data_IF_094861640965
#
_entry.id   IF_094861640965
#
_cell.length_a   1.000
_cell.length_b   1.000
_cell.length_c   1.000
_cell.angle_alpha   90.00
_cell.angle_beta   90.00
_cell.angle_gamma   90.00
#
_symmetry.space_group_name_H-M   'P 1'
#
loop_
_entity.id
_entity.type
_entity.pdbx_description
1 polymer ?
#
# COMPACT_ATOMS: atom_id res chain seq x y z
N UNK A 1 59.09 67.18 -16.75
CA UNK A 1 58.67 66.58 -17.68
C UNK A 1 58.30 64.77 -17.13
N UNK A 2 57.45 64.21 -17.97
CA UNK A 2 56.34 64.67 -19.24
C UNK A 2 54.66 64.45 -18.76
N UNK A 3 54.22 64.86 -19.58
CA UNK A 3 52.11 64.92 -19.49
C UNK A 3 51.96 63.49 -19.65
N UNK A 4 50.81 63.52 -18.98
CA UNK A 4 49.54 62.52 -18.93
C UNK A 4 48.65 63.22 -19.44
N UNK A 5 48.18 62.04 -20.91
CA UNK A 5 47.24 62.15 -21.49
C UNK A 5 45.95 61.36 -21.61
N UNK A 6 44.57 61.80 -21.09
CA UNK A 6 44.00 60.98 -21.38
C UNK A 6 43.24 60.27 -22.77
N UNK A 7 42.30 59.18 -22.45
CA UNK A 7 41.94 58.78 -23.92
C UNK A 7 40.94 58.08 -23.00
N UNK A 8 40.07 58.34 -23.60
CA UNK A 8 38.19 57.93 -22.94
C UNK A 8 37.83 57.24 -24.62
N UNK A 9 37.26 55.59 -24.41
CA UNK A 9 37.06 54.48 -25.76
C UNK A 9 35.52 54.76 -24.84
N UNK A 10 34.63 54.85 -25.44
CA UNK A 10 33.22 54.59 -25.16
C UNK A 10 32.63 53.48 -26.50
N UNK A 11 32.29 52.38 -26.39
CA UNK A 11 31.64 51.44 -26.96
C UNK A 11 31.43 50.02 -26.31
N UNK A 12 30.32 49.58 -26.34
CA UNK A 12 28.94 49.81 -25.60
C UNK A 12 28.13 48.46 -25.58
N UNK A 13 27.04 48.34 -24.31
CA UNK A 13 26.38 47.31 -23.27
C UNK A 13 25.77 46.51 -24.70
N UNK A 14 25.68 45.43 -24.69
CA UNK A 14 25.12 44.14 -25.02
C UNK A 14 24.45 43.68 -24.15
N UNK A 15 23.05 43.82 -24.15
CA UNK A 15 22.32 43.16 -22.98
C UNK A 15 21.93 41.67 -24.35
N UNK A 16 22.66 40.30 -23.81
CA UNK A 16 21.87 38.96 -24.02
C UNK A 16 21.28 38.82 -23.41
N UNK A 17 19.82 38.82 -23.93
CA UNK A 17 18.84 38.12 -22.99
C UNK A 17 18.59 36.63 -23.41
N UNK A 18 18.89 36.42 -22.90
CA UNK A 18 19.16 34.39 -22.78
C UNK A 18 17.62 34.19 -22.39
N UNK A 19 16.64 34.07 -23.78
CA UNK A 19 15.14 33.24 -23.02
C UNK A 19 16.03 31.37 -23.26
N UNK A 20 15.93 31.07 -21.99
CA UNK A 20 15.55 29.59 -21.99
C UNK A 20 14.83 28.74 -22.38
N UNK A 21 14.59 28.67 -23.45
CA UNK A 21 13.46 27.76 -24.08
C UNK A 21 13.02 26.52 -22.85
N UNK A 22 11.79 25.85 -22.15
CA UNK A 22 11.89 25.21 -21.68
C UNK A 22 12.08 24.23 -21.53
N UNK A 23 12.99 23.12 -21.61
CA UNK A 23 13.56 22.11 -21.50
C UNK A 23 12.20 20.97 -21.44
N UNK A 24 11.49 20.46 -22.48
CA UNK A 24 10.51 19.21 -22.71
C UNK A 24 11.51 18.21 -22.15
N UNK A 25 11.63 17.74 -20.47
CA UNK A 25 12.04 16.63 -20.56
C UNK A 25 11.23 15.56 -21.09
N UNK A 26 12.08 14.40 -21.69
CA UNK A 26 11.71 13.52 -22.07
C UNK A 26 10.57 12.50 -21.44
N UNK A 27 9.26 12.78 -21.32
CA UNK A 27 8.79 11.03 -20.64
C UNK A 27 9.28 9.68 -21.13
N UNK A 28 10.26 9.15 -20.45
CA UNK A 28 10.36 7.75 -20.26
C UNK A 28 9.53 6.75 -19.59
N UNK A 29 8.57 6.17 -20.24
CA UNK A 29 7.58 5.43 -19.75
C UNK A 29 7.94 4.10 -18.79
N UNK A 30 7.97 4.35 -17.76
CA UNK A 30 8.00 3.22 -16.86
C UNK A 30 6.99 1.84 -17.50
N UNK A 31 7.56 0.44 -17.97
CA UNK A 31 7.47 -0.85 -18.06
C UNK A 31 6.92 -1.31 -17.15
N UNK A 32 5.66 -1.20 -17.29
CA UNK A 32 5.24 -2.70 -16.36
C UNK A 32 5.55 -3.83 -16.72
N UNK A 33 6.19 -4.56 -15.86
CA UNK A 33 6.96 -5.57 -15.67
C UNK A 33 6.24 -6.92 -14.83
N UNK A 34 6.11 -8.28 -15.20
CA UNK A 34 5.81 -9.28 -14.44
C UNK A 34 6.18 -9.63 -13.39
N UNK A 35 5.67 -10.20 -12.49
CA UNK A 35 6.89 -10.52 -10.86
C UNK A 35 7.67 -11.35 -10.93
N UNK A 36 8.04 -12.06 -12.19
CA UNK A 36 9.07 -12.60 -11.97
C UNK A 36 10.50 -12.21 -12.61
N UNK A 37 9.57 -11.12 -13.41
CA UNK A 37 10.95 -10.05 -13.90
C UNK A 37 11.58 -9.24 -12.79
N UNK A 38 10.77 -8.53 -12.48
CA UNK A 38 11.06 -7.52 -11.37
C UNK A 38 11.43 -7.42 -9.89
N UNK A 39 11.13 -8.71 -9.29
CA UNK A 39 11.28 -9.60 -8.36
C UNK A 39 12.90 -9.19 -8.03
N UNK A 40 13.27 -8.96 -6.64
CA UNK A 40 14.55 -8.58 -5.94
C UNK A 40 14.98 -9.97 -5.17
N UNK A 41 13.83 -10.97 -4.48
CA UNK A 41 14.40 -11.51 -3.62
C UNK A 41 15.28 -12.87 -3.42
N UNK A 42 15.65 -13.26 -4.79
CA UNK A 42 16.81 -14.09 -4.86
C UNK A 42 18.24 -13.55 -4.44
N UNK A 43 19.14 -14.41 -4.39
CA UNK A 43 20.30 -14.48 -3.99
C UNK A 43 20.99 -14.08 -2.31
N UNK A 44 21.32 -12.99 -2.37
CA UNK A 44 21.49 -12.48 -0.84
C UNK A 44 20.89 -11.44 -0.56
N UNK A 45 20.87 -11.41 1.14
CA UNK A 45 20.30 -10.35 1.77
C UNK A 45 21.10 -8.85 1.79
N UNK A 46 21.13 -8.29 2.44
CA UNK A 46 21.94 -6.69 2.85
C UNK A 46 21.99 -5.93 1.63
N UNK A 47 21.15 -5.83 0.30
CA UNK A 47 21.14 -5.00 -0.97
C UNK A 47 19.93 -4.37 -1.15
N UNK A 48 18.50 -4.91 -0.97
CA UNK A 48 17.61 -4.67 -1.09
C UNK A 48 16.60 -3.11 -1.69
N UNK A 49 17.77 -2.34 -0.90
CA UNK A 49 17.16 -1.09 -0.89
C UNK A 49 17.54 -0.42 -2.61
N UNK A 50 19.11 -0.96 -2.54
CA UNK A 50 19.56 -0.86 -4.30
C UNK A 50 18.99 -1.47 -5.29
N UNK A 51 18.36 -2.80 -4.95
CA UNK A 51 17.68 -3.13 -5.96
C UNK A 51 16.36 -2.30 -6.06
N UNK A 52 15.45 -2.13 -4.94
CA UNK A 52 14.42 -1.89 -5.19
C UNK A 52 13.96 -0.30 -5.79
N UNK A 53 15.27 0.44 -5.62
CA UNK A 53 15.82 1.75 -6.33
C UNK A 53 15.74 1.84 -7.51
N UNK A 54 16.34 0.42 -8.24
CA UNK A 54 16.34 0.79 -9.40
C UNK A 54 15.23 -0.27 -10.28
N UNK A 55 14.23 -0.38 -9.59
CA UNK A 55 13.10 -0.78 -10.06
C UNK A 55 12.13 0.02 -10.13
N UNK A 56 12.21 0.65 -8.70
CA UNK A 56 10.78 1.81 -8.62
C UNK A 56 11.59 3.49 -8.58
N UNK A 57 12.59 3.59 -8.39
CA UNK A 57 13.37 4.77 -8.70
C UNK A 57 14.03 5.57 -9.66
N UNK A 58 14.85 4.65 -10.23
CA UNK A 58 15.58 4.99 -11.35
C UNK A 58 15.49 5.13 -12.14
N UNK A 59 14.01 4.45 -12.79
CA UNK A 59 13.16 4.95 -13.77
C UNK A 59 12.74 6.52 -14.00
N UNK A 60 12.34 7.07 -12.99
CA UNK A 60 12.32 8.59 -12.93
C UNK A 60 13.25 9.71 -12.35
N UNK A 61 14.21 9.13 -12.66
CA UNK A 61 15.96 9.88 -12.61
C UNK A 61 15.93 11.17 -13.79
N UNK A 62 15.29 12.23 -13.58
CA UNK A 62 15.05 13.04 -14.66
C UNK A 62 13.62 13.41 -15.04
N UNK A 63 12.59 12.81 -14.29
CA UNK A 63 11.21 12.86 -14.76
C UNK A 63 10.51 14.11 -14.03
N UNK A 64 9.59 14.67 -14.56
CA UNK A 64 9.16 15.40 -13.69
C UNK A 64 7.29 14.97 -13.21
N UNK A 65 7.76 14.40 -11.99
CA UNK A 65 6.77 13.77 -11.01
C UNK A 65 5.18 14.45 -11.63
N UNK A 66 5.13 15.29 -11.53
CA UNK A 66 3.52 16.08 -11.84
C UNK A 66 2.70 15.76 -13.35
N UNK A 67 4.13 15.56 -13.80
CA UNK A 67 3.34 15.01 -15.63
C UNK A 67 3.72 13.40 -15.46
N UNK A 68 3.46 12.88 -14.65
CA UNK A 68 3.47 11.19 -15.09
C UNK A 68 1.82 10.80 -14.60
N UNK A 69 2.07 9.89 -16.02
CA UNK A 69 -0.01 9.70 -15.88
C UNK A 69 -0.13 8.22 -15.92
N UNK A 70 -0.41 7.15 -17.68
CA UNK A 70 0.39 5.93 -17.34
C UNK A 70 1.19 5.77 -16.59
N UNK A 71 2.26 5.70 -16.20
CA UNK A 71 3.14 5.31 -15.74
C UNK A 71 2.78 4.82 -13.95
N UNK A 72 1.64 5.85 -13.20
CA UNK A 72 1.23 5.61 -11.65
C UNK A 72 0.50 4.33 -11.61
N UNK A 73 -0.57 4.34 -12.61
CA UNK A 73 -0.87 3.05 -13.11
C UNK A 73 0.42 1.67 -12.50
N UNK A 74 1.23 1.85 -14.08
CA UNK A 74 1.64 1.21 -13.54
C UNK A 74 3.14 0.67 -13.01
N UNK A 75 3.40 1.40 -11.60
CA UNK A 75 4.05 1.40 -10.62
C UNK A 75 3.09 0.90 -9.84
N UNK A 76 1.85 1.26 -9.31
CA UNK A 76 0.72 0.88 -8.78
C UNK A 76 0.64 -1.01 -9.03
N UNK A 77 0.79 -1.53 -10.39
CA UNK A 77 0.49 -2.87 -10.08
C UNK A 77 1.51 -3.76 -10.11
N UNK A 78 2.69 -3.50 -10.15
CA UNK A 78 3.81 -3.65 -10.31
C UNK A 78 4.18 -3.92 -8.25
N UNK A 79 3.78 -2.98 -7.78
CA UNK A 79 3.80 -3.29 -6.11
C UNK A 79 2.84 -4.10 -5.67
N UNK A 80 1.22 -4.11 -6.05
CA UNK A 80 0.70 -4.96 -5.88
C UNK A 80 1.11 -6.27 -6.66
N UNK A 81 1.66 -6.66 -7.46
CA UNK A 81 1.93 -8.22 -7.48
C UNK A 81 3.02 -8.66 -6.42
N UNK A 82 3.49 -7.94 -6.37
CA UNK A 82 5.06 -7.83 -4.90
C UNK A 82 4.22 -8.27 -3.82
N UNK A 83 2.93 -7.11 -3.73
CA UNK A 83 2.25 -7.82 -1.83
C UNK A 83 1.58 -9.01 -2.64
N UNK A 84 0.53 -9.48 -3.73
CA UNK A 84 -0.09 -10.44 -3.97
C UNK A 84 1.25 -11.93 -3.46
N UNK A 85 2.54 -11.70 -3.98
CA UNK A 85 3.76 -12.69 -4.01
C UNK A 85 4.18 -12.54 -2.16
N UNK A 86 3.65 -11.56 -1.71
CA UNK A 86 3.95 -11.86 0.18
C UNK A 86 2.95 -12.57 0.87
N UNK A 87 1.85 -12.75 0.61
CA UNK A 87 0.30 -13.51 0.86
C UNK A 87 0.56 -14.87 0.51
N UNK A 88 0.21 -14.85 -1.04
CA UNK A 88 -0.41 -16.19 -1.61
C UNK A 88 0.69 -17.08 -1.86
N UNK A 89 2.60 -16.19 -1.98
CA UNK A 89 3.35 -17.26 -1.80
C UNK A 89 4.74 -17.44 -1.19
N UNK A 90 4.93 -16.23 -0.66
CA UNK A 90 5.99 -16.31 0.22
C UNK A 90 5.49 -16.85 1.78
N UNK A 91 4.22 -16.34 2.27
CA UNK A 91 3.96 -16.99 3.21
C UNK A 91 3.41 -18.78 3.45
N UNK A 92 2.75 -19.36 2.40
CA UNK A 92 3.06 -21.11 2.47
C UNK A 92 3.88 -21.51 2.01
N UNK A 93 4.97 -20.66 1.83
CA UNK A 93 6.63 -21.56 1.25
C UNK A 93 7.14 -21.50 2.39
N UNK A 94 7.42 -20.21 3.34
CA UNK A 94 7.57 -20.03 4.83
C UNK A 94 7.53 -21.23 5.80
N UNK A 95 5.65 -21.26 5.81
CA UNK A 95 4.95 -22.22 6.55
C UNK A 95 5.52 -23.53 6.23
N UNK A 96 5.84 -24.42 4.69
CA UNK A 96 6.39 -25.51 4.53
C UNK A 96 8.03 -25.52 4.26
N UNK A 97 8.78 -24.93 4.91
CA UNK A 97 9.88 -24.67 4.92
C UNK A 97 10.58 -24.82 6.34
N UNK A 98 12.08 -25.85 6.62
CA UNK A 98 12.39 -25.42 7.66
C UNK A 98 14.12 -24.94 7.48
N UNK A 99 14.56 -24.65 9.33
CA UNK A 99 16.18 -24.40 9.28
C UNK A 99 16.14 -23.45 8.09
N UNK A 100 17.94 -23.60 7.59
CA UNK A 100 18.32 -22.68 6.58
C UNK A 100 17.32 -21.93 5.43
N UNK A 101 16.50 -23.21 4.85
CA UNK A 101 15.63 -22.75 3.91
C UNK A 101 14.26 -21.93 4.39
N UNK A 102 13.88 -22.12 5.57
CA UNK A 102 12.83 -20.92 6.02
C UNK A 102 13.40 -20.01 5.78
N UNK A 103 14.58 -20.04 6.83
CA UNK A 103 15.46 -18.68 6.49
C UNK A 103 16.06 -17.77 5.62
N UNK A 104 16.03 -18.92 4.36
CA UNK A 104 16.41 -17.98 3.10
C UNK A 104 15.00 -17.45 2.70
N UNK A 105 13.81 -18.00 2.68
CA UNK A 105 12.57 -17.41 2.35
C UNK A 105 12.31 -16.52 3.30
N UNK A 106 12.27 -16.15 4.00
CA UNK A 106 11.96 -15.15 4.90
C UNK A 106 13.22 -13.59 4.81
N UNK A 107 14.11 -13.75 4.56
CA UNK A 107 15.22 -13.35 4.04
C UNK A 107 14.95 -12.69 2.63
N UNK A 108 14.25 -13.33 1.59
CA UNK A 108 13.58 -13.18 0.20
C UNK A 108 12.27 -12.11 0.62
N UNK A 109 11.41 -12.80 1.78
CA UNK A 109 10.10 -11.90 2.01
C UNK A 109 10.61 -10.27 2.07
N UNK A 110 11.57 -10.54 3.32
CA UNK A 110 12.23 -8.98 3.55
C UNK A 110 12.72 -8.05 2.46
N UNK A 111 13.62 -8.87 1.52
CA UNK A 111 13.67 -7.98 0.37
C UNK A 111 12.53 -7.71 -0.76
N UNK A 112 11.49 -8.92 -0.62
CA UNK A 112 10.06 -8.37 -1.30
C UNK A 112 9.57 -7.10 -0.38
N UNK A 113 9.46 -6.99 0.71
CA UNK A 113 8.70 -6.13 1.55
C UNK A 113 9.41 -4.46 1.02
N UNK A 114 10.46 -4.71 0.79
CA UNK A 114 11.68 -3.47 0.53
C UNK A 114 11.31 -2.60 -0.79
N UNK A 115 10.82 -4.28 -1.40
CA UNK A 115 10.51 -3.60 -3.14
C UNK A 115 9.42 -2.89 -3.31
N UNK A 116 8.17 -3.66 -2.77
CA UNK A 116 6.88 -3.16 -2.50
C UNK A 116 6.71 -1.88 -2.11
N UNK A 117 7.38 -1.54 -0.59
CA UNK A 117 7.21 -0.52 0.45
C UNK A 117 8.25 0.80 -0.41
N UNK A 118 9.00 0.64 -1.43
CA UNK A 118 9.70 1.54 -2.11
C UNK A 118 8.57 1.76 -3.41
N UNK A 119 7.67 1.00 -4.04
CA UNK A 119 7.12 1.20 -5.06
C UNK A 119 5.60 2.18 -4.39
N UNK A 120 5.16 1.82 -3.02
CA UNK A 120 4.28 2.72 -2.62
C UNK A 120 4.77 4.22 -2.12
N UNK A 121 5.76 4.17 -1.39
CA UNK A 121 6.69 5.44 -1.17
C UNK A 121 7.01 6.45 -2.71
N UNK A 122 7.18 5.91 -3.84
CA UNK A 122 7.26 6.67 -4.92
C UNK A 122 5.75 6.76 -5.51
N UNK A 123 4.98 6.27 -5.60
CA UNK A 123 3.66 6.12 -6.12
C UNK A 123 2.93 7.52 -5.16
N UNK A 124 3.31 7.22 -3.86
CA UNK A 124 2.73 8.78 -3.06
C UNK A 124 3.24 9.75 -3.11
N UNK A 125 4.83 9.66 -3.68
CA UNK A 125 5.74 10.84 -4.47
C UNK A 125 5.00 11.36 -5.51
N UNK A 126 4.55 10.91 -6.37
CA UNK A 126 3.92 11.20 -7.51
C UNK A 126 2.24 11.83 -7.92
N UNK A 127 1.68 10.88 -6.85
CA UNK A 127 0.45 11.57 -6.42
C UNK A 127 0.18 13.12 -5.73
N UNK A 128 1.37 13.16 -4.72
CA UNK A 128 1.94 14.31 -3.71
C UNK A 128 2.21 15.39 -5.52
N UNK A 129 3.12 15.18 -6.03
CA UNK A 129 3.48 15.50 -6.82
C UNK A 129 2.37 16.68 -8.10
N UNK A 130 1.55 15.70 -8.48
CA UNK A 130 0.11 16.01 -9.46
C UNK A 130 -0.72 17.08 -8.65
N UNK A 131 -1.42 16.41 -7.53
CA UNK A 131 -1.88 17.27 -6.42
C UNK A 131 -1.33 18.41 -6.14
N UNK A 132 0.01 18.95 -5.61
CA UNK A 132 0.27 20.57 -5.68
C UNK A 132 0.96 21.04 -7.00
N UNK A 133 0.51 20.39 -8.42
CA UNK A 133 0.66 20.91 -9.90
C UNK A 133 -1.02 21.52 -9.65
N UNK A 134 -2.28 20.67 -9.28
CA UNK A 134 -3.04 20.96 -9.42
C UNK A 134 -3.96 22.51 -8.17
N UNK A 135 -2.69 22.48 -6.70
CA UNK A 135 -3.30 23.02 -5.30
C UNK A 135 -3.78 22.10 -4.50
N UNK A 136 -4.58 21.06 -4.98
CA UNK A 136 -4.78 20.19 -3.74
C UNK A 136 -3.97 19.83 -2.84
N UNK A 137 -4.70 19.91 -1.85
CA UNK A 137 -4.42 19.32 -0.18
C UNK A 137 -3.56 18.09 -0.03
N UNK A 138 -2.12 18.40 0.26
CA UNK A 138 -1.35 17.11 0.31
C UNK A 138 -1.31 16.34 1.42
N UNK A 139 -1.56 16.93 3.00
CA UNK A 139 -1.62 16.91 4.42
C UNK A 139 -1.77 15.44 4.91
N UNK A 140 -2.93 14.58 3.91
CA UNK A 140 -3.11 13.04 4.37
C UNK A 140 -2.02 12.24 3.58
N UNK A 141 -1.56 12.61 2.27
CA UNK A 141 -0.65 11.93 1.45
C UNK A 141 0.77 11.80 2.01
N UNK A 142 0.91 13.22 2.56
CA UNK A 142 2.27 13.73 3.40
C UNK A 142 2.52 12.70 4.34
N UNK A 143 1.29 12.61 5.28
CA UNK A 143 0.63 11.25 6.48
C UNK A 143 1.20 10.21 5.96
N UNK A 144 0.60 10.03 4.87
CA UNK A 144 0.68 8.57 4.44
C UNK A 144 2.24 8.11 4.37
N UNK A 145 2.79 9.25 3.57
CA UNK A 145 4.35 8.71 2.83
C UNK A 145 5.24 8.93 4.38
N UNK A 146 4.93 9.55 5.47
CA UNK A 146 5.77 9.36 6.46
C UNK A 146 5.56 7.79 7.26
N UNK A 147 4.18 7.02 6.92
CA UNK A 147 4.00 6.12 7.35
C UNK A 147 4.66 5.36 6.89
N UNK A 148 4.75 4.99 5.96
CA UNK A 148 5.37 4.03 4.49
C UNK A 148 6.42 3.85 4.29
N UNK A 149 7.37 5.74 4.78
CA UNK A 149 8.52 5.35 4.54
C UNK A 149 9.10 5.23 6.18
N UNK A 150 8.41 5.00 7.62
CA UNK A 150 8.47 3.98 8.25
C UNK A 150 9.04 2.55 8.33
N UNK A 151 7.74 2.26 7.40
CA UNK A 151 7.53 0.73 7.45
C UNK A 151 9.42 0.29 6.60
N UNK A 152 9.30 1.35 5.36
CA UNK A 152 10.33 0.85 4.79
C UNK A 152 11.67 0.83 5.23
N UNK A 153 12.26 2.15 6.06
CA UNK A 153 12.91 1.79 6.79
C UNK A 153 13.40 0.38 7.43
N UNK A 154 12.11 0.28 8.24
CA UNK A 154 12.36 -0.90 9.17
C UNK A 154 12.50 -1.98 8.14
N UNK A 155 12.01 -2.16 7.15
CA UNK A 155 12.77 -3.66 6.56
C UNK A 155 13.78 -3.43 5.53
N UNK A 156 14.22 -1.74 5.54
CA UNK A 156 15.75 -1.86 4.80
C UNK A 156 16.88 -1.98 6.03
N UNK A 157 16.13 -2.08 7.62
CA UNK A 157 17.18 -2.31 8.86
C UNK A 157 17.10 -3.94 8.70
N UNK A 158 15.97 -4.55 8.52
CA UNK A 158 16.01 -6.07 8.38
C UNK A 158 16.86 -6.59 7.67
N UNK A 159 16.68 -6.27 6.39
CA UNK A 159 17.66 -6.41 5.50
C UNK A 159 19.22 -6.65 5.86
N UNK A 160 19.55 -5.13 5.95
CA UNK A 160 20.44 -5.15 6.16
C UNK A 160 21.40 -5.58 7.53
N UNK A 161 20.41 -5.59 8.18
CA UNK A 161 21.02 -7.16 9.94
C UNK A 161 21.17 -8.67 9.17
N UNK A 162 20.51 -8.85 7.83
CA UNK A 162 20.25 -10.27 7.78
C UNK A 162 21.66 -10.54 6.01
N UNK A 163 22.60 -8.99 6.04
CA UNK A 163 23.53 -9.11 4.97
C UNK A 163 24.40 -10.09 5.24
N UNK A 164 24.98 -10.67 4.32
CA UNK A 164 25.33 -11.92 3.64
C UNK A 164 24.82 -13.24 3.41
N UNK A 165 23.89 -13.45 4.37
CA UNK A 165 22.67 -13.89 4.49
C UNK A 165 22.24 -14.88 2.65
N UNK A 166 21.67 -16.08 2.75
CA UNK A 166 21.01 -16.55 2.01
C UNK A 166 19.76 -15.77 1.85
N UNK A 167 19.45 -15.73 0.85
CA UNK A 167 18.18 -15.28 0.08
C UNK A 167 17.67 -15.95 -0.74
N UNK A 168 16.16 -15.94 -0.82
CA UNK A 168 15.37 -17.31 -1.80
C UNK A 168 14.07 -16.28 -2.44
N UNK A 169 13.74 -16.24 -3.60
CA UNK A 169 12.59 -15.30 -3.73
C UNK A 169 10.89 -16.49 -4.38
N UNK A 170 10.05 -16.01 -4.57
CA UNK A 170 8.93 -17.40 -4.45
C UNK A 170 8.57 -16.86 -6.23
N UNK A 171 9.40 -18.35 -7.29
CA UNK A 171 8.85 -18.05 -8.65
C UNK A 171 7.26 -18.43 -8.85
N UNK A 172 6.53 -18.00 -8.35
CA UNK A 172 4.64 -18.38 -8.97
C UNK A 172 3.85 -17.93 -9.71
N UNK A 173 4.24 -16.84 -9.62
CA UNK A 173 3.46 -15.20 -9.82
C UNK A 173 2.69 -15.56 -10.88
N UNK A 174 1.67 -15.34 -10.64
CA UNK A 174 0.42 -14.44 -11.46
C UNK A 174 0.89 -13.75 -12.32
N UNK A 175 0.48 -13.95 -14.10
CA UNK A 175 0.85 -12.99 -14.69
C UNK A 175 0.28 -11.72 -14.75
N UNK A 176 0.78 -10.61 -14.94
CA UNK A 176 0.00 -9.72 -14.67
C UNK A 176 -0.94 -9.21 -16.15
N UNK A 177 -2.13 -9.90 -16.35
CA UNK A 177 -3.13 -9.90 -17.63
C UNK A 177 -3.12 -8.28 -18.73
N UNK A 178 -2.49 -7.34 -17.67
CA UNK A 178 -2.27 -6.12 -18.77
C UNK A 178 -0.88 -5.94 -19.27
N UNK A 179 -0.13 -6.82 -18.89
CA UNK A 179 1.41 -7.24 -19.67
C UNK A 179 1.32 -8.26 -20.94
N UNK A 180 0.63 -9.16 -20.41
CA UNK A 180 0.53 -10.21 -21.42
C UNK A 180 -0.75 -9.50 -22.65
N UNK A 181 -1.35 -8.43 -22.32
CA UNK A 181 -1.64 -7.87 -23.83
C UNK A 181 -1.00 -7.20 -24.78
N UNK A 182 0.14 -6.80 -23.98
CA UNK A 182 1.05 -6.11 -24.85
C UNK A 182 1.98 -6.94 -25.82
N UNK A 183 1.61 -8.04 -25.62
CA UNK A 183 2.83 -9.69 -26.33
C UNK A 183 1.99 -10.36 -27.57
N UNK A 184 0.88 -10.06 -27.22
CA UNK A 184 -0.08 -10.86 -27.96
C UNK A 184 -0.33 -10.49 -29.69
N UNK A 185 -0.17 -9.34 -30.07
CA UNK A 185 -0.05 -8.77 -30.93
C UNK A 185 0.10 -9.64 -32.63
N UNK A 186 -0.10 -11.23 -32.36
CA UNK A 186 -0.10 -11.97 -34.18
C UNK A 186 -1.51 -13.01 -33.70
N UNK A 187 -1.71 -13.35 -34.91
CA UNK A 187 -2.57 -14.59 -35.43
C UNK A 187 -4.05 -15.44 -34.62
N UNK A 188 -5.24 -14.07 -35.53
CA UNK A 188 -6.01 -15.36 -36.56
C UNK A 188 -7.19 -15.77 -35.17
N UNK A 189 -7.97 -15.17 -34.87
CA UNK A 189 -9.61 -15.93 -35.39
C UNK A 189 -10.08 -17.27 -35.61
N UNK A 190 -10.82 -18.10 -34.80
CA UNK A 190 -11.73 -18.00 -35.38
C UNK A 190 -13.28 -18.41 -34.55
N UNK A 191 -14.59 -18.71 -35.22
CA UNK A 191 -15.43 -18.38 -34.30
C UNK A 191 -16.27 -19.40 -34.15
N UNK A 192 -17.01 -19.99 -33.28
CA UNK A 192 -18.39 -20.32 -33.27
C UNK A 192 -19.25 -20.02 -31.96
N UNK A 193 -21.12 -20.20 -32.82
CA UNK A 193 -22.08 -19.62 -32.16
C UNK A 193 -23.28 -20.45 -31.85
N UNK A 194 -24.30 -19.64 -30.98
CA UNK A 194 -25.38 -20.18 -30.68
C UNK A 194 -25.51 -21.56 -29.43
N UNK A 195 -26.14 -21.36 -28.88
CA UNK A 195 -28.02 -21.55 -29.04
C UNK A 195 -28.75 -20.79 -27.65
N UNK A 196 -29.74 -20.30 -27.98
CA UNK A 196 -31.01 -19.58 -26.56
C UNK A 196 -32.09 -20.69 -26.50
N UNK A 197 -32.86 -20.46 -25.13
CA UNK A 197 -33.74 -20.96 -25.08
C UNK A 197 -34.27 -20.11 -23.23
N UNK A 198 -34.91 -19.55 -22.49
CA UNK A 198 -36.22 -19.27 -22.94
C UNK A 198 -36.77 -20.85 -22.40
N UNK A 199 -37.82 -20.48 -21.19
CA UNK A 199 -38.81 -19.42 -20.46
C UNK A 199 -38.73 -19.91 -18.99
N UNK A 200 -38.95 -19.10 -17.91
CA UNK A 200 -40.11 -18.21 -17.60
C UNK A 200 -39.98 -17.72 -16.77
N UNK A 201 -40.79 -16.50 -16.23
CA UNK A 201 -41.07 -16.26 -14.94
C UNK A 201 -41.94 -16.56 -13.63
N UNK A 202 -41.84 -16.40 -12.70
CA UNK A 202 -42.76 -16.33 -11.85
C UNK A 202 -42.34 -15.03 -10.56
N UNK A 203 -43.45 -13.85 -10.97
CA UNK A 203 -43.16 -12.89 -9.99
C UNK A 203 -44.04 -13.09 -8.78
N UNK A 204 -42.85 -12.94 -7.61
CA UNK A 204 -43.26 -12.55 -6.48
C UNK A 204 -42.99 -10.66 -5.74
N UNK A 205 -43.98 -9.87 -6.01
CA UNK A 205 -43.82 -8.55 -5.34
C UNK A 205 -42.91 -8.67 -3.71
N UNK A 206 -42.01 -8.08 -3.44
CA UNK A 206 -41.68 -7.78 -2.36
C UNK A 206 -41.55 -6.27 -2.11
N UNK A 207 -42.21 -5.93 -0.97
CA UNK A 207 -42.19 -4.54 -0.86
C UNK A 207 -41.35 -3.27 -0.98
N UNK A 208 -41.25 -2.32 -1.41
CA UNK A 208 -40.62 -1.58 -1.24
C UNK A 208 -40.04 -1.01 0.34
N UNK A 209 -39.54 -1.23 0.95
CA UNK A 209 -38.85 -1.19 2.33
C UNK A 209 -38.40 0.48 2.49
N UNK A 210 -39.06 1.39 3.06
CA UNK A 210 -38.32 2.66 2.96
C UNK A 210 -36.89 2.36 3.41
N UNK A 211 -36.30 2.86 2.86
CA UNK A 211 -34.99 3.18 3.51
C UNK A 211 -34.80 3.61 4.75
N UNK A 212 -34.68 3.11 5.56
CA UNK A 212 -34.32 3.69 6.92
C UNK A 212 -33.18 4.97 7.31
N UNK A 213 -33.51 5.56 7.00
CA UNK A 213 -32.63 7.11 7.24
C UNK A 213 -31.09 7.01 8.16
N UNK A 214 -30.10 6.48 7.64
CA UNK A 214 -28.98 6.59 8.48
C UNK A 214 -29.01 7.98 8.96
N UNK A 215 -29.07 7.77 10.75
CA UNK A 215 -28.65 8.95 12.01
C UNK A 215 -27.31 9.74 11.57
N UNK A 216 -27.89 11.42 11.32
CA UNK A 216 -26.47 12.11 11.07
C UNK A 216 -25.58 11.84 12.14
N UNK A 217 -24.28 11.92 11.55
CA UNK A 217 -23.10 11.39 12.31
C UNK A 217 -22.62 12.77 13.06
N UNK A 218 -22.92 14.05 12.50
CA UNK A 218 -22.57 15.11 12.73
C UNK A 218 -21.54 15.21 14.46
N UNK A 219 -22.65 14.94 15.29
CA UNK A 219 -22.35 14.63 16.71
C UNK A 219 -22.00 13.21 17.47
N UNK A 220 -21.26 12.74 16.73
CA UNK A 220 -20.42 11.32 16.90
C UNK A 220 -19.11 12.15 17.08
N UNK A 221 -18.32 11.18 18.26
CA UNK A 221 -16.70 11.30 18.39
C UNK A 221 -16.37 10.00 18.58
N UNK A 222 -15.36 9.65 17.80
CA UNK A 222 -14.47 8.56 17.93
C UNK A 222 -13.08 8.85 19.09
N UNK A 223 -13.29 7.94 20.12
CA UNK A 223 -12.01 8.48 20.99
C UNK A 223 -10.93 7.93 20.70
N UNK A 224 -9.67 8.25 20.34
CA UNK A 224 -8.11 7.82 20.71
C UNK A 224 -8.15 7.27 21.56
N UNK A 225 -7.74 5.97 22.10
CA UNK A 225 -7.39 5.26 22.56
C UNK A 225 -6.11 4.61 22.69
N UNK A 226 -4.96 4.76 23.51
CA UNK A 226 -3.61 4.09 23.50
C UNK A 226 -3.38 2.27 23.12
N UNK A 227 -2.18 2.11 22.27
CA UNK A 227 -2.21 0.62 21.75
C UNK A 227 -2.61 -0.45 22.86
N UNK A 228 -2.46 -0.26 23.81
CA UNK A 228 -3.08 -1.31 24.91
C UNK A 228 -4.05 -1.35 25.58
N UNK A 229 -4.87 -0.17 25.12
CA UNK A 229 -6.28 -0.25 25.77
C UNK A 229 -7.54 -0.57 24.57
N UNK A 230 -6.72 -0.97 22.96
CA UNK A 230 -7.90 -1.19 21.80
C UNK A 230 -7.18 -2.07 21.25
N UNK A 231 -5.68 -3.29 21.47
CA UNK A 231 -5.58 -3.76 20.93
C UNK A 231 -6.42 -5.16 20.74
N UNK A 232 -6.19 -6.38 20.09
CA UNK A 232 -6.95 -7.68 19.65
C UNK A 232 -5.88 -8.62 19.92
N UNK A 233 -4.79 -8.79 20.20
CA UNK A 233 -3.60 -9.27 20.15
C UNK A 233 -3.72 -10.82 20.58
N UNK A 234 -3.97 -10.58 21.90
CA UNK A 234 -3.88 -12.06 22.98
C UNK A 234 -5.13 -12.61 22.90
N UNK A 235 -5.16 -14.10 23.72
CA UNK A 235 -6.05 -14.56 23.80
C UNK A 235 -6.06 -15.61 23.06
N UNK A 236 -7.04 -16.51 22.26
CA UNK A 236 -7.28 -16.94 20.59
C UNK A 236 -7.20 -16.79 19.35
N UNK A 237 -6.73 -16.89 18.42
CA UNK A 237 -6.53 -16.73 17.01
C UNK A 237 -8.09 -17.29 16.41
N UNK A 238 -8.15 -17.08 15.19
CA UNK A 238 -9.61 -17.25 14.95
C UNK A 238 -10.79 -16.12 14.95
N UNK A 239 -10.98 -15.49 15.38
CA UNK A 239 -12.04 -13.93 15.95
C UNK A 239 -11.51 -12.87 15.62
N UNK A 240 -10.76 -12.59 15.35
CA UNK A 240 -9.65 -10.92 14.86
C UNK A 240 -10.71 -10.04 13.96
N UNK A 241 -11.47 -10.61 13.33
CA UNK A 241 -12.28 -9.52 12.61
C UNK A 241 -13.37 -9.23 13.30
N UNK A 242 -13.93 -9.74 14.08
CA UNK A 242 -15.05 -9.35 15.12
C UNK A 242 -14.53 -8.52 15.71
N UNK A 243 -13.41 -8.94 16.60
CA UNK A 243 -12.93 -7.83 17.53
C UNK A 243 -12.34 -6.53 16.72
N UNK A 244 -12.05 -6.54 15.77
CA UNK A 244 -11.54 -5.38 14.85
C UNK A 244 -12.58 -4.69 14.88
N UNK A 245 -14.31 -5.11 13.83
CA UNK A 245 -15.29 -4.25 13.64
C UNK A 245 -16.03 -3.87 14.80
N UNK A 246 -15.48 -4.55 16.32
CA UNK A 246 -16.16 -4.04 17.78
C UNK A 246 -15.11 -2.47 17.74
N UNK A 247 -13.81 -2.59 17.14
CA UNK A 247 -13.26 -1.11 17.47
C UNK A 247 -13.23 0.26 16.64
N UNK A 248 -13.40 -0.55 15.30
CA UNK A 248 -13.57 0.87 14.19
C UNK A 248 -14.76 0.77 13.38
N UNK A 249 -15.94 -0.10 13.24
CA UNK A 249 -16.68 -0.35 12.60
C UNK A 249 -18.08 -0.51 12.98
N UNK A 250 -18.15 -1.26 13.93
CA UNK A 250 -19.88 -0.96 15.18
C UNK A 250 -20.17 0.34 15.89
N UNK A 251 -18.58 1.06 16.36
CA UNK A 251 -19.32 2.58 16.73
C UNK A 251 -20.26 3.34 15.91
N UNK A 252 -20.08 3.07 14.49
CA UNK A 252 -20.38 3.66 13.03
C UNK A 252 -21.57 3.41 12.93
N UNK A 253 -22.15 2.25 13.25
CA UNK A 253 -23.39 1.75 12.86
C UNK A 253 -24.53 2.22 12.34
N UNK A 254 -24.99 2.52 11.46
CA UNK A 254 -26.46 3.12 11.29
C UNK A 254 -26.70 4.45 11.25
N UNK A 255 -24.83 5.19 11.73
CA UNK A 255 -24.44 6.91 11.20
C UNK A 255 -24.37 6.78 9.50
N UNK A 256 -24.45 7.84 9.34
CA UNK A 256 -24.21 8.66 7.96
C UNK A 256 -22.73 9.11 7.76
N UNK A 257 -21.91 8.26 7.19
CA UNK A 257 -20.55 8.37 7.00
C UNK A 257 -20.18 9.69 6.28
N UNK A 258 -20.89 10.38 5.53
CA UNK A 258 -20.50 11.75 5.02
C UNK A 258 -20.63 12.81 5.76
N UNK A 259 -21.78 12.68 7.23
CA UNK A 259 -21.55 13.70 7.72
C UNK A 259 -21.13 13.33 9.12
N UNK A 260 -20.24 12.81 9.30
CA UNK A 260 -19.16 12.74 10.49
C UNK A 260 -18.26 13.48 10.55
N UNK A 261 -17.96 14.16 11.18
CA UNK A 261 -16.72 15.28 11.56
C UNK A 261 -15.24 14.38 11.13
N UNK A 262 -14.44 15.77 10.97
CA UNK A 262 -13.10 14.92 10.21
C UNK A 262 -12.02 14.20 11.46
N UNK A 263 -12.37 14.64 12.22
CA UNK A 263 -11.63 14.36 13.99
C UNK A 263 -12.10 12.38 14.01
N UNK A 264 -12.61 12.07 13.22
CA UNK A 264 -12.79 10.73 13.38
C UNK A 264 -12.23 10.14 12.27
N UNK A 265 -12.05 10.29 11.28
CA UNK A 265 -11.21 9.81 10.45
C UNK A 265 -9.73 10.11 11.03
N UNK A 266 -9.36 11.19 11.48
CA UNK A 266 -8.04 11.47 11.86
C UNK A 266 -7.76 10.67 12.95
N UNK A 267 -9.01 10.22 14.04
CA UNK A 267 -8.95 9.59 15.17
C UNK A 267 -8.54 8.08 14.68
N UNK A 268 -9.48 7.30 13.96
CA UNK A 268 -9.23 6.62 13.60
C UNK A 268 -7.88 6.25 13.22
N UNK A 269 -7.36 7.02 12.09
CA UNK A 269 -5.60 7.00 11.84
C UNK A 269 -4.97 6.65 12.99
N UNK A 270 -5.01 7.77 13.76
CA UNK A 270 -3.84 7.77 14.99
C UNK A 270 -3.61 6.32 15.57
N UNK A 271 -5.07 5.54 15.85
CA UNK A 271 -4.75 4.40 16.33
C UNK A 271 -4.42 3.63 15.27
N UNK A 272 -4.98 3.32 14.03
CA UNK A 272 -4.15 2.43 13.09
C UNK A 272 -2.90 2.45 13.13
N UNK A 273 -2.44 3.89 12.88
CA UNK A 273 -0.75 4.13 13.41
C UNK A 273 0.28 3.19 14.42
N UNK A 274 -0.58 3.75 15.15
CA UNK A 274 -0.14 2.69 16.84
C UNK A 274 -0.09 0.98 17.05
N UNK A 275 -1.16 0.76 15.99
CA UNK A 275 -1.60 -0.52 15.80
C UNK A 275 -0.29 -0.87 14.50
N UNK A 276 0.06 -0.40 13.93
CA UNK A 276 1.52 -0.58 12.82
C UNK A 276 2.52 -0.13 13.64
N UNK A 277 3.03 0.83 14.44
CA UNK A 277 3.94 0.81 15.28
C UNK A 277 4.55 -0.61 15.97
N UNK A 278 3.46 -0.99 16.79
CA UNK A 278 3.49 -2.70 17.33
C UNK A 278 3.54 -3.39 16.50
N UNK A 279 3.03 -3.52 15.64
CA UNK A 279 3.70 -4.52 14.48
C UNK A 279 5.00 -4.51 13.59
N UNK A 280 5.90 -3.33 13.98
CA UNK A 280 7.12 -2.87 13.21
C UNK A 280 8.19 -3.13 14.80
N UNK A 281 7.97 -2.21 15.62
CA UNK A 281 8.87 -2.02 16.53
C UNK A 281 8.83 -2.70 18.13
N UNK A 282 7.33 -3.63 18.15
CA UNK A 282 6.80 -4.61 19.24
C UNK A 282 6.72 -6.27 18.52
N UNK A 283 6.30 -6.29 17.82
CA UNK A 283 5.93 -7.74 17.38
C UNK A 283 7.28 -8.55 16.60
N UNK A 284 7.77 -7.99 15.71
CA UNK A 284 8.97 -8.13 14.79
C UNK A 284 10.32 -8.72 15.69
N UNK A 285 10.55 -7.61 16.94
CA UNK A 285 11.82 -7.78 18.17
C UNK A 285 11.13 -9.36 18.99
N UNK A 286 10.01 -9.17 19.35
CA UNK A 286 9.57 -9.84 20.04
C UNK A 286 9.59 -11.24 19.52
N UNK A 287 8.98 -11.68 18.01
CA UNK A 287 9.13 -12.99 17.35
C UNK A 287 10.30 -13.29 17.42
N UNK A 288 11.36 -12.38 16.50
CA UNK A 288 12.94 -12.72 16.34
C UNK A 288 13.33 -13.42 17.45
N UNK A 289 13.14 -12.33 18.60
CA UNK A 289 13.53 -13.34 20.51
C UNK A 289 13.01 -14.25 20.76
N UNK A 290 12.05 -15.35 20.37
CA UNK A 290 11.21 -16.26 20.64
C UNK A 290 11.28 -17.80 19.95
N UNK A 291 10.90 -18.41 20.32
CA UNK A 291 11.01 -19.69 19.93
C UNK A 291 10.19 -21.01 20.19
N UNK A 292 9.93 -22.19 19.67
CA UNK A 292 8.38 -22.59 19.76
C UNK A 292 7.35 -22.01 19.38
N UNK A 293 6.17 -22.58 20.75
CA UNK A 293 4.93 -22.39 21.22
C UNK A 293 4.44 -20.56 21.21
N UNK A 294 6.31 -20.21 21.75
CA UNK A 294 6.04 -18.44 22.16
C UNK A 294 5.68 -17.97 20.66
N UNK A 295 7.14 -18.21 19.98
CA UNK A 295 6.94 -17.53 18.60
C UNK A 295 5.83 -18.05 17.90
N UNK A 296 4.77 -19.00 17.94
CA UNK A 296 3.62 -19.21 17.18
C UNK A 296 2.66 -18.06 17.84
N UNK A 297 2.68 -18.15 19.09
CA UNK A 297 1.84 -17.26 19.74
C UNK A 297 1.78 -15.66 19.30
N UNK A 298 2.96 -14.92 19.59
CA UNK A 298 3.17 -14.12 19.01
C UNK A 298 3.15 -13.81 17.79
N UNK A 299 3.19 -14.75 16.31
CA UNK A 299 2.74 -14.64 15.17
C UNK A 299 1.25 -14.34 15.08
N UNK A 300 0.45 -15.20 15.64
CA UNK A 300 -1.04 -15.04 15.76
C UNK A 300 -1.30 -13.85 16.06
N UNK A 301 -0.60 -13.36 17.24
CA UNK A 301 -0.79 -11.95 17.85
C UNK A 301 -0.78 -10.83 16.44
N UNK A 302 0.74 -10.86 15.83
CA UNK A 302 1.34 -10.39 14.91
C UNK A 302 -0.43 -10.50 13.55
N UNK A 303 -0.74 -11.43 13.79
CA UNK A 303 -1.91 -11.64 12.55
C UNK A 303 -2.52 -11.18 12.73
N UNK A 304 -3.17 -10.69 14.04
CA UNK A 304 -4.65 -10.35 15.13
C UNK A 304 -4.57 -8.60 14.86
N UNK A 305 -3.41 -7.95 14.88
CA UNK A 305 -3.21 -7.13 14.87
C UNK A 305 -2.72 -5.82 13.46
N UNK A 306 -2.34 -7.24 12.62
CA UNK A 306 -3.02 -6.82 11.19
C UNK A 306 -4.11 -7.18 10.70
N UNK A 307 -4.86 -7.55 10.98
CA UNK A 307 -6.33 -7.29 10.95
C UNK A 307 -7.13 -6.08 11.37
N UNK A 308 -6.55 -5.51 12.36
CA UNK A 308 -7.09 -4.17 13.65
C UNK A 308 -6.66 -3.10 12.67
N UNK A 309 -5.74 -3.39 12.46
CA UNK A 309 -5.29 -1.99 11.44
C UNK A 309 -5.88 -1.91 10.31
N UNK A 310 -5.77 -3.16 9.23
CA UNK A 310 -6.25 -2.80 8.15
C UNK A 310 -8.33 -3.12 8.13
N UNK A 311 -8.91 -3.12 9.26
CA UNK A 311 -10.11 -2.92 9.42
C UNK A 311 -10.22 -1.17 9.42
N UNK A 312 -9.27 -0.63 10.67
CA UNK A 312 -9.17 0.69 10.73
C UNK A 312 -9.20 1.23 9.33
N UNK A 313 -8.26 1.17 8.69
CA UNK A 313 -7.78 1.59 7.14
C UNK A 313 -9.06 1.41 6.55
N UNK A 314 -9.56 0.50 5.78
CA UNK A 314 -10.88 0.14 5.18
C UNK A 314 -11.97 0.96 5.41
N UNK A 315 -12.57 1.53 7.36
CA UNK A 315 -13.25 2.31 7.42
C UNK A 315 -13.19 3.72 7.30
N UNK A 316 -11.81 4.17 7.67
CA UNK A 316 -11.47 5.52 7.03
C UNK A 316 -11.37 5.45 5.79
N UNK A 317 -11.07 4.81 4.78
CA UNK A 317 -11.79 5.00 3.36
C UNK A 317 -12.72 4.70 2.76
N UNK A 318 -14.01 4.26 3.81
CA UNK A 318 -15.10 3.85 3.41
C UNK A 318 -15.58 5.46 3.42
N UNK A 319 -15.35 6.24 4.78
CA UNK A 319 -15.56 7.42 5.26
C UNK A 319 -14.94 8.48 3.72
N UNK A 320 -13.98 8.34 3.78
CA UNK A 320 -13.28 9.45 2.54
C UNK A 320 -14.54 9.43 1.24
N UNK A 321 -14.86 8.09 1.68
CA UNK A 321 -15.16 7.91 -0.08
C UNK A 321 -16.85 8.56 0.01
N UNK A 322 -17.83 8.38 1.18
CA UNK A 322 -18.65 9.17 1.63
C UNK A 322 -18.69 10.01 1.24
N UNK A 323 -17.73 10.68 2.18
CA UNK A 323 -17.81 12.64 1.72
C UNK A 323 -17.22 12.78 0.73
N UNK A 324 -16.40 12.05 -0.17
CA UNK A 324 -16.53 12.48 -1.10
C UNK A 324 -17.30 12.57 -2.35
N UNK A 325 -17.97 11.24 -2.20
CA UNK A 325 -19.58 11.18 -2.88
C UNK A 325 -20.37 12.16 -2.27
N UNK A 326 -20.16 12.57 -1.36
CA UNK A 326 -21.73 13.61 -0.87
C UNK A 326 -21.32 15.02 -1.46
N UNK A 327 -20.08 15.49 -1.65
CA UNK A 327 -19.46 16.42 -2.30
C UNK A 327 -19.54 16.48 -4.23
N UNK A 328 -19.48 15.41 -4.40
CA UNK A 328 -19.80 14.73 -5.76
C UNK A 328 -18.31 15.22 -6.49
N UNK A 329 -17.32 14.53 -5.70
CA UNK A 329 -16.06 14.17 -6.36
C UNK A 329 -15.88 13.13 -6.88
N UNK A 330 -14.63 13.34 -7.32
CA UNK A 330 -14.24 11.16 -8.19
C UNK A 330 -13.95 10.84 -6.86
N UNK A 331 -14.41 9.36 -7.07
CA UNK A 331 -13.51 8.31 -5.40
C UNK A 331 -12.83 7.16 -6.57
N UNK A 332 -12.52 6.91 -7.79
CA UNK A 332 -12.02 6.55 -8.32
C UNK A 332 -10.75 5.74 -8.09
N UNK A 333 -9.78 6.69 -7.75
CA UNK A 333 -8.53 6.39 -6.69
C UNK A 333 -8.70 5.48 -5.19
N UNK A 334 -9.21 6.12 -4.43
CA UNK A 334 -9.91 6.24 -3.33
C UNK A 334 -10.38 4.33 -3.26
N UNK A 335 -11.32 4.30 -4.04
CA UNK A 335 -12.60 2.91 -4.61
C UNK A 335 -11.23 1.76 -4.90
N UNK A 336 -10.25 2.02 -6.09
CA UNK A 336 -8.92 1.20 -5.86
C UNK A 336 -8.16 1.11 -4.64
N UNK A 337 -7.35 1.75 -4.20
CA UNK A 337 -7.33 1.51 -2.94
C UNK A 337 -8.19 1.04 -1.79
N UNK A 338 -9.14 0.85 -1.66
CA UNK A 338 -10.03 0.30 -0.99
C UNK A 338 -10.29 -1.07 -1.05
N UNK A 339 -10.56 -1.43 -2.53
CA UNK A 339 -10.35 -2.81 -3.08
C UNK A 339 -8.91 -3.73 -2.77
N UNK A 340 -7.45 -2.64 -2.56
CA UNK A 340 -5.82 -3.42 -2.29
C UNK A 340 -6.49 -3.55 -0.91
N UNK A 341 -6.81 -2.61 -0.15
CA UNK A 341 -6.80 -2.55 1.53
C UNK A 341 -8.31 -3.87 1.98
N UNK A 342 -9.18 -3.93 1.04
CA UNK A 342 -10.13 -5.01 1.34
C UNK A 342 -9.32 -5.93 1.10
N UNK A 343 -8.85 -6.44 0.49
CA UNK A 343 -7.95 -7.64 -0.31
C UNK A 343 -6.95 -8.44 0.69
N UNK A 344 -6.25 -7.45 1.44
CA UNK A 344 -5.23 -7.57 2.32
C UNK A 344 -6.07 -7.91 4.14
N UNK A 345 -6.95 -7.20 4.07
CA UNK A 345 -8.47 -7.89 5.23
C UNK A 345 -8.40 -8.70 5.04
N UNK A 346 -8.89 -9.50 4.08
CA UNK A 346 -9.54 -10.78 3.72
C UNK A 346 -8.20 -11.69 3.78
N UNK A 347 -7.25 -11.66 3.66
CA UNK A 347 -6.36 -12.30 3.65
C UNK A 347 -6.12 -13.02 4.87
N UNK A 348 -5.50 -11.01 5.63
CA UNK A 348 -5.49 -11.58 7.18
C UNK A 348 -6.40 -12.20 7.98
N UNK A 349 -7.64 -11.99 7.21
CA UNK A 349 -8.77 -12.88 8.41
C UNK A 349 -8.82 -14.18 8.28
N UNK A 350 -8.68 -14.69 6.65
CA UNK A 350 -8.18 -16.28 6.10
C UNK A 350 -6.89 -16.63 7.18
N UNK A 351 -5.94 -15.90 7.28
CA UNK A 351 -5.47 -16.39 8.15
C UNK A 351 -5.17 -16.53 9.87
N UNK A 352 -6.02 -15.55 10.51
CA UNK A 352 -6.74 -15.86 11.93
C UNK A 352 -7.59 -16.87 11.52
N UNK A 353 -8.22 -17.44 10.97
CA UNK A 353 -9.07 -17.49 10.86
C UNK A 353 -8.72 -19.55 10.57
N UNK A 354 -7.75 -19.86 9.72
CA UNK A 354 -7.24 -20.83 9.68
C UNK A 354 -6.34 -21.46 11.01
N UNK A 355 -6.02 -20.12 11.68
CA UNK A 355 -5.22 -20.51 12.96
C UNK A 355 -6.46 -20.37 14.18
N UNK A 356 -7.81 -20.99 14.46
CA UNK A 356 -8.72 -20.83 14.90
C UNK A 356 -8.36 -21.60 16.40
N UNK A 357 -8.59 -21.26 17.35
CA UNK A 357 -8.42 -21.57 18.75
C UNK A 357 -6.83 -21.96 19.06
N UNK A 358 -6.05 -21.64 18.12
CA UNK A 358 -4.44 -21.40 18.70
C UNK A 358 -4.40 -20.18 19.50
N UNK A 359 -3.15 -20.44 20.33
CA UNK A 359 -2.73 -19.50 21.12
C UNK A 359 -2.47 -17.91 20.62
N UNK A 360 -2.90 -17.33 21.14
CA UNK A 360 -2.58 -15.75 20.68
C UNK A 360 -2.04 -14.97 21.47
N UNK A 361 -0.84 -13.92 21.26
CA UNK A 361 0.16 -13.03 22.60
C UNK A 361 -0.04 -11.79 21.92
N UNK A 362 -0.01 -11.12 22.47
CA UNK A 362 0.17 -9.13 22.17
C UNK A 362 1.20 -9.29 23.11
N UNK A 363 1.98 -7.70 22.72
CA UNK A 363 3.40 -7.12 22.99
C UNK A 363 3.38 -6.25 24.03
N UNK A 364 2.26 -5.66 24.16
CA UNK A 364 1.98 -4.77 25.71
C UNK A 364 1.45 -5.04 26.88
#
# INVERSE_FOLDING_TARGET
MVRIAAFAVVVPAFAELVFAAPLHLSRRAFTLQDYADFQISDGTAGNAQADAAAVFLTPFDGVDLATVDSTTLSAKTMREAAETAETAQFDPAIDAATGAAATALQNGKIKNKVLKLTGEVQTLNIEIAQAKASNEDTSDLETQLAAEQTKLNTNIALDTKAAGQASQGVTGGTTNEAAASASSSSSSSVSKTKTKAVRATTAAAAASTPASGTADGSSFTFAVQAYADFQISDGTAGNAAAQANAVFVDPLNGLDLSTLDDSVATNMNTMREAAETAETAQFDPAIDAATGAAATALQNGKIKNKVLKLTGEVQVLNIKIAKAQAAGEDTSDLESQLADEQTKLTTNIATDTKNVGAASKGVV
#
